data_IF_155019548787
#
_entry.id   IF_155019548787
#
_cell.length_a   1.000
_cell.length_b   1.000
_cell.length_c   1.000
_cell.angle_alpha   90.00
_cell.angle_beta   90.00
_cell.angle_gamma   90.00
#
_symmetry.space_group_name_H-M   'P 1'
#
loop_
_entity.id
_entity.type
_entity.pdbx_description
1 polymer ?
#
# COMPACT_ATOMS: atom_id res chain seq x y z
N UNK A 1 -21.53 7.70 3.00
CA UNK A 1 -20.67 7.79 4.41
C UNK A 1 -19.72 8.77 4.09
N UNK A 2 -20.07 9.81 4.99
CA UNK A 2 -19.17 11.30 5.01
C UNK A 2 -17.60 10.27 5.60
N UNK A 3 -16.33 11.16 4.94
CA UNK A 3 -15.16 10.82 4.95
C UNK A 3 -14.73 10.30 6.38
N UNK A 4 -15.33 11.04 7.19
CA UNK A 4 -15.27 11.41 8.52
C UNK A 4 -15.78 10.13 9.39
N UNK A 5 -16.22 9.27 9.13
CA UNK A 5 -17.69 8.35 8.85
C UNK A 5 -16.60 6.87 8.38
N UNK A 6 -16.15 6.80 7.05
CA UNK A 6 -15.25 5.66 7.12
C UNK A 6 -13.35 5.96 7.46
N UNK A 7 -12.98 7.14 7.81
CA UNK A 7 -11.64 7.06 8.72
C UNK A 7 -12.48 6.59 9.83
N UNK A 8 -13.59 6.97 10.50
CA UNK A 8 -13.38 6.24 12.21
C UNK A 8 -13.92 4.87 12.00
N UNK A 9 -14.45 4.41 11.20
CA UNK A 9 -14.93 3.20 11.18
C UNK A 9 -13.72 2.23 10.83
N UNK A 10 -13.03 2.33 9.66
CA UNK A 10 -11.36 2.16 9.79
C UNK A 10 -10.58 2.24 10.86
N UNK A 11 -10.70 2.89 11.53
CA UNK A 11 -9.43 3.33 13.46
C UNK A 11 -10.50 1.97 14.25
N UNK A 12 -11.61 1.81 14.24
CA UNK A 12 -11.98 0.89 15.04
C UNK A 12 -12.16 -0.73 14.62
N UNK A 13 -11.84 -1.12 13.52
CA UNK A 13 -12.11 -2.45 12.87
C UNK A 13 -9.98 -2.70 13.06
N UNK A 14 -9.33 -1.17 12.89
CA UNK A 14 -8.30 -1.47 13.25
C UNK A 14 -7.65 -1.85 14.04
N UNK A 15 -8.04 -0.94 15.85
CA UNK A 15 -7.72 -1.38 17.09
C UNK A 15 -8.33 -2.66 17.40
N UNK A 16 -9.39 -3.13 16.81
CA UNK A 16 -10.23 -4.91 16.64
C UNK A 16 -9.37 -5.48 16.01
N UNK A 17 -8.51 -5.51 15.41
CA UNK A 17 -7.58 -6.44 15.06
C UNK A 17 -6.26 -6.34 15.80
N UNK A 18 -5.89 -5.47 15.58
CA UNK A 18 -4.79 -5.33 16.62
C UNK A 18 -4.54 -5.70 17.63
N UNK A 19 -6.05 -5.72 18.50
CA UNK A 19 -6.48 -6.76 19.74
C UNK A 19 -6.19 -8.16 19.75
N UNK A 20 -6.90 -8.63 18.09
CA UNK A 20 -6.74 -10.04 17.80
C UNK A 20 -6.12 -10.23 17.96
N UNK A 21 -5.29 -10.04 17.27
CA UNK A 21 -3.71 -10.04 16.57
C UNK A 21 -2.75 -10.80 17.73
N UNK A 22 -3.06 -9.90 19.32
CA UNK A 22 -2.56 -10.43 20.40
C UNK A 22 -2.55 -11.65 21.11
N UNK A 23 -3.95 -12.43 20.06
CA UNK A 23 -4.84 -13.99 21.05
C UNK A 23 -3.92 -14.63 19.88
N UNK A 24 -5.08 -16.02 19.65
CA UNK A 24 -5.21 -17.18 18.97
C UNK A 24 -5.69 -17.77 18.57
N UNK A 25 -7.14 -16.60 17.95
CA UNK A 25 -8.39 -16.44 17.15
C UNK A 25 -8.38 -16.23 15.96
N UNK A 26 -7.62 -17.40 15.01
CA UNK A 26 -7.46 -17.22 13.32
C UNK A 26 -8.74 -16.85 13.06
N UNK A 27 -9.48 -17.42 13.00
CA UNK A 27 -10.72 -17.31 12.56
C UNK A 27 -11.32 -16.10 12.85
N UNK A 28 -10.95 -14.93 13.87
CA UNK A 28 -11.79 -14.06 13.97
C UNK A 28 -10.01 -12.64 13.64
N UNK A 29 -8.69 -13.07 13.68
CA UNK A 29 -7.99 -12.95 13.43
C UNK A 29 -8.17 -12.03 11.63
N UNK A 30 -8.26 -13.74 11.04
CA UNK A 30 -9.18 -13.39 9.35
C UNK A 30 -9.50 -12.57 8.87
N UNK A 31 -11.32 -12.51 9.50
CA UNK A 31 -12.25 -12.01 9.29
C UNK A 31 -11.63 -10.41 9.86
N UNK A 32 -11.12 -9.75 10.62
CA UNK A 32 -10.89 -8.77 10.86
C UNK A 32 -9.96 -8.01 9.80
N UNK A 33 -8.74 -8.81 9.48
CA UNK A 33 -7.95 -8.82 8.14
C UNK A 33 -8.30 -8.46 7.09
N UNK A 34 -9.09 -9.31 6.83
CA UNK A 34 -9.74 -9.32 5.30
C UNK A 34 -11.21 -8.25 4.96
N UNK A 35 -11.98 -7.75 6.25
CA UNK A 35 -12.43 -6.49 6.50
C UNK A 35 -11.83 -5.33 6.50
N UNK A 36 -10.96 -4.83 7.03
CA UNK A 36 -10.25 -4.07 7.06
C UNK A 36 -9.24 -3.25 6.14
N UNK A 37 -8.78 -4.76 5.27
CA UNK A 37 -8.07 -4.40 3.95
C UNK A 37 -9.34 -4.40 3.13
N UNK A 38 -10.46 -4.56 2.99
CA UNK A 38 -11.45 -4.43 2.31
C UNK A 38 -12.03 -2.80 2.03
N UNK A 39 -11.81 -2.35 3.44
CA UNK A 39 -12.14 -1.22 4.10
C UNK A 39 -11.36 -0.08 3.41
N UNK A 40 -9.89 0.09 2.88
CA UNK A 40 -8.72 0.48 2.39
C UNK A 40 -8.59 0.60 1.13
N UNK A 41 -9.36 -0.56 0.70
CA UNK A 41 -8.75 -0.82 -0.84
C UNK A 41 -10.18 -0.81 -1.82
N UNK A 42 -10.15 -0.35 -3.29
CA UNK A 42 -11.12 -0.06 -4.35
C UNK A 42 -12.18 -1.47 -3.41
N UNK A 43 -13.19 -1.00 -3.98
CA UNK A 43 -14.40 -1.99 -3.47
C UNK A 43 -14.13 -2.87 -4.44
N UNK A 44 -13.71 -3.15 -5.75
CA UNK A 44 -13.83 -4.45 -6.56
C UNK A 44 -12.58 -5.18 -6.24
N UNK A 45 -11.89 -4.80 -5.46
CA UNK A 45 -10.89 -5.85 -4.58
C UNK A 45 -11.26 -6.79 -3.55
N UNK A 46 -12.32 -6.05 -3.35
CA UNK A 46 -13.14 -7.48 -2.55
C UNK A 46 -14.60 -7.54 -2.89
N UNK A 47 -15.19 -7.06 -3.81
CA UNK A 47 -16.61 -7.10 -4.24
C UNK A 47 -17.38 -6.59 -3.58
N UNK A 48 -17.14 -5.64 -2.92
CA UNK A 48 -18.33 -4.43 -2.03
C UNK A 48 -18.87 -3.76 -3.28
N UNK A 49 -20.06 -3.30 -2.65
CA UNK A 49 -20.86 -2.47 -3.55
C UNK A 49 -20.70 -1.12 -3.23
N UNK A 50 -20.00 -0.51 -1.42
CA UNK A 50 -19.97 0.80 -0.97
C UNK A 50 -18.36 1.04 -1.61
N UNK A 51 -18.62 2.72 -2.30
CA UNK A 51 -17.10 3.01 -2.40
C UNK A 51 -16.22 3.26 -0.75
N UNK A 52 -15.13 3.00 -1.04
CA UNK A 52 -14.05 3.13 0.28
C UNK A 52 -13.22 4.54 -0.19
N UNK A 53 -12.17 5.11 0.91
CA UNK A 53 -11.82 5.71 0.64
C UNK A 53 -9.98 5.84 -0.92
N UNK A 54 -10.37 4.34 -1.12
CA UNK A 54 -9.67 4.04 -2.52
C UNK A 54 -9.87 4.52 -3.49
N UNK A 55 -11.06 4.35 -3.54
CA UNK A 55 -12.11 4.49 -4.65
C UNK A 55 -12.35 5.92 -5.36
N UNK A 56 -12.75 6.83 -3.81
CA UNK A 56 -12.63 8.34 -4.46
C UNK A 56 -11.56 8.65 -4.94
N UNK A 57 -10.10 8.11 -4.23
CA UNK A 57 -8.84 8.72 -4.90
C UNK A 57 -8.88 8.44 -6.12
N UNK A 58 -9.01 6.99 -6.39
CA UNK A 58 -8.67 6.47 -7.82
C UNK A 58 -9.82 7.33 -8.94
N UNK A 59 -10.77 7.31 -8.52
CA UNK A 59 -12.02 7.66 -9.53
C UNK A 59 -11.65 9.05 -9.85
N UNK A 60 -10.78 10.09 -8.94
CA UNK A 60 -10.12 11.53 -9.04
C UNK A 60 -9.47 11.16 -9.97
N UNK A 61 -8.09 10.45 -9.65
CA UNK A 61 -7.17 9.94 -10.85
C UNK A 61 -7.15 9.67 -11.91
N UNK A 62 -8.20 9.31 -12.32
CA UNK A 62 -8.84 8.40 -13.55
C UNK A 62 -9.37 9.50 -14.68
N UNK A 63 -10.13 10.61 -13.72
CA UNK A 63 -10.73 11.46 -14.19
C UNK A 63 -9.64 12.89 -14.88
N UNK A 64 -8.61 12.67 -14.71
CA UNK A 64 -7.51 12.92 -15.06
C UNK A 64 -6.85 13.99 -14.24
N UNK A 65 -7.12 13.96 -13.13
CA UNK A 65 -6.41 14.45 -11.99
C UNK A 65 -5.08 14.00 -11.43
N UNK A 66 -4.58 13.16 -12.00
CA UNK A 66 -3.30 11.82 -11.32
C UNK A 66 -1.88 13.09 -10.90
N UNK A 67 -1.71 14.06 -11.79
CA UNK A 67 -0.71 15.08 -11.24
C UNK A 67 -0.69 15.98 -10.40
N UNK A 68 -2.10 15.47 -9.86
CA UNK A 68 -1.95 16.53 -8.59
C UNK A 68 -1.30 16.64 -7.40
N UNK A 69 -0.55 17.75 -6.82
CA UNK A 69 0.16 17.26 -5.86
C UNK A 69 -0.41 17.44 -4.38
N UNK A 70 0.08 16.95 -3.47
CA UNK A 70 -0.93 16.43 -1.96
C UNK A 70 0.29 16.25 -1.38
N UNK A 71 0.03 16.22 0.06
CA UNK A 71 1.20 16.01 0.78
C UNK A 71 1.36 14.57 1.02
N UNK A 72 2.67 14.09 1.27
CA UNK A 72 3.04 12.85 1.22
C UNK A 72 2.12 11.92 1.93
N UNK A 73 2.06 12.27 3.11
CA UNK A 73 1.72 11.61 4.18
C UNK A 73 0.99 12.83 5.30
N UNK A 74 0.55 12.11 6.25
CA UNK A 74 -0.44 12.68 7.67
C UNK A 74 0.52 12.92 8.67
N UNK A 75 1.33 12.20 8.65
CA UNK A 75 2.65 11.97 10.14
C UNK A 75 3.83 12.34 9.79
N UNK A 76 5.00 13.47 11.20
CA UNK A 76 5.91 14.13 10.04
C UNK A 76 7.42 13.25 10.28
N UNK A 77 6.55 11.90 11.11
CA UNK A 77 8.03 11.48 11.94
C UNK A 77 8.64 10.76 10.30
N UNK A 78 7.89 9.82 9.51
CA UNK A 78 8.35 8.83 8.65
C UNK A 78 9.24 9.75 7.56
N UNK A 79 8.89 11.19 7.72
CA UNK A 79 9.60 12.12 6.11
C UNK A 79 10.95 12.74 6.47
N UNK A 80 11.74 12.08 8.00
CA UNK A 80 13.15 12.38 8.02
C UNK A 80 13.62 11.69 6.94
N UNK A 81 13.53 10.93 5.81
CA UNK A 81 13.93 9.81 4.94
C UNK A 81 13.39 9.90 4.13
N UNK A 82 11.97 10.67 3.70
CA UNK A 82 11.59 11.17 2.69
C UNK A 82 12.28 12.06 1.07
N UNK A 83 12.44 11.65 0.01
CA UNK A 83 12.68 12.39 -0.66
C UNK A 83 12.02 13.31 -1.18
N UNK A 84 10.73 13.34 -0.87
CA UNK A 84 9.65 14.52 -0.95
C UNK A 84 8.96 14.35 -0.03
N UNK A 85 8.47 15.86 0.52
CA UNK A 85 7.39 15.80 1.32
C UNK A 85 5.94 15.97 0.82
N UNK A 86 6.31 16.30 -0.28
CA UNK A 86 4.45 16.15 -1.56
C UNK A 86 5.07 15.82 -2.79
N UNK A 87 3.71 15.03 -3.23
CA UNK A 87 3.39 14.05 -3.77
C UNK A 87 2.56 14.00 -4.98
N UNK A 88 2.72 13.62 -6.54
CA UNK A 88 1.74 13.38 -7.13
C UNK A 88 0.83 12.98 -6.78
N UNK A 89 -0.31 12.72 -6.97
CA UNK A 89 -1.43 11.65 -6.37
C UNK A 89 -1.77 10.13 -6.97
N UNK A 90 -0.86 10.06 -8.50
CA UNK A 90 -1.00 9.05 -8.75
C UNK A 90 -0.05 8.09 -7.85
N UNK A 91 1.38 8.74 -7.24
CA UNK A 91 2.05 8.27 -6.56
C UNK A 91 2.09 7.55 -5.61
N UNK A 92 0.67 8.49 -5.20
CA UNK A 92 -0.03 7.46 -3.86
C UNK A 92 -0.22 6.10 -3.86
N UNK A 93 -1.04 6.28 -5.38
CA UNK A 93 -1.47 4.54 -5.17
C UNK A 93 -0.22 3.52 -6.04
N UNK A 94 0.74 4.15 -6.15
CA UNK A 94 1.90 3.48 -7.10
C UNK A 94 2.78 3.10 -5.99
N UNK A 95 2.95 3.24 -4.72
CA UNK A 95 3.51 3.43 -3.52
C UNK A 95 2.85 2.43 -2.73
N UNK A 96 1.43 2.99 -2.25
CA UNK A 96 0.86 1.71 -1.43
C UNK A 96 0.81 0.53 -1.77
N UNK A 97 0.62 0.41 -3.55
CA UNK A 97 0.25 -0.75 -4.21
C UNK A 97 1.62 -1.96 -4.30
N UNK A 98 2.76 -0.83 -4.60
CA UNK A 98 4.15 -1.53 -4.95
C UNK A 98 4.47 -1.86 -3.81
N UNK A 99 4.70 -1.27 -2.21
CA UNK A 99 4.88 -1.70 -1.13
C UNK A 99 4.05 -3.14 -0.71
N UNK A 100 2.62 -3.29 -0.75
CA UNK A 100 2.07 -4.17 -0.84
C UNK A 100 2.34 -5.48 -1.52
N UNK A 101 2.17 -5.35 -2.74
CA UNK A 101 3.03 -6.57 -3.64
C UNK A 101 4.23 -6.92 -3.19
N UNK A 102 5.39 -6.03 -3.32
CA UNK A 102 6.49 -6.66 -2.23
C UNK A 102 6.75 -7.46 -1.07
N UNK A 103 5.64 -7.07 -0.09
CA UNK A 103 5.47 -7.81 1.16
C UNK A 103 4.53 -8.40 0.91
N UNK A 104 3.24 -8.27 0.38
CA UNK A 104 2.59 -9.98 0.56
C UNK A 104 3.11 -11.43 -0.37
N UNK A 105 3.44 -11.04 -1.44
CA UNK A 105 3.96 -11.89 -2.47
C UNK A 105 5.44 -12.44 -1.84
N UNK A 106 6.40 -11.62 -1.71
CA UNK A 106 7.65 -11.86 -1.32
C UNK A 106 7.93 -12.65 0.08
N UNK A 107 7.08 -11.91 1.29
CA UNK A 107 7.56 -12.07 2.61
C UNK A 107 6.23 -12.98 2.59
N UNK A 108 5.13 -12.31 2.65
CA UNK A 108 4.16 -13.57 3.01
C UNK A 108 4.04 -14.54 2.28
N UNK A 109 4.11 -14.91 1.04
CA UNK A 109 3.76 -16.26 0.21
C UNK A 109 5.27 -16.88 -0.05
N UNK A 110 6.70 -15.84 -0.07
CA UNK A 110 7.98 -16.85 -0.48
C UNK A 110 7.52 -16.57 -2.37
N UNK A 111 6.79 -15.68 -2.90
CA UNK A 111 6.19 -16.05 -4.15
C UNK A 111 7.34 -15.18 -5.14
N UNK A 112 6.70 -15.16 -6.36
CA UNK A 112 7.41 -13.60 -7.31
C UNK A 112 6.31 -12.86 -7.14
N UNK A 113 6.64 -11.25 -6.95
CA UNK A 113 5.77 -10.18 -7.28
C UNK A 113 5.09 -9.89 -8.27
N UNK A 114 4.26 -9.34 -8.72
CA UNK A 114 3.30 -8.90 -9.80
C UNK A 114 3.84 -8.01 -10.57
N UNK A 115 4.78 -7.10 -9.60
CA UNK A 115 5.23 -6.15 -11.01
C UNK A 115 6.04 -6.77 -11.52
N UNK A 116 6.32 -7.16 -12.61
CA UNK A 116 7.12 -7.39 -13.95
C UNK A 116 7.40 -6.58 -15.16
N UNK A 117 8.46 -6.78 -16.48
CA UNK A 117 8.73 -6.12 -17.39
C UNK A 117 7.04 -5.70 -17.89
N UNK A 118 6.03 -6.57 -18.16
CA UNK A 118 5.24 -6.11 -18.61
C UNK A 118 4.07 -5.43 -18.04
N UNK A 119 4.23 -5.00 -16.78
CA UNK A 119 3.27 -4.67 -16.28
C UNK A 119 4.09 -2.96 -16.41
N UNK A 120 5.46 -3.02 -15.88
CA UNK A 120 6.30 -1.50 -15.74
C UNK A 120 5.49 -0.61 -17.52
N UNK A 121 5.86 -1.60 -18.69
CA UNK A 121 5.77 -0.79 -19.87
C UNK A 121 3.82 -0.47 -19.88
N UNK A 122 3.37 -1.37 -19.39
CA UNK A 122 2.07 -0.85 -19.76
C UNK A 122 1.43 0.32 -18.47
N UNK A 123 2.16 0.40 -17.08
CA UNK A 123 1.53 1.61 -16.29
C UNK A 123 2.55 3.23 -17.15
N UNK A 124 4.03 2.23 -17.72
CA UNK A 124 4.46 3.52 -17.76
C UNK A 124 5.61 4.13 -17.12
N UNK A 125 5.94 2.91 -15.78
CA UNK A 125 6.61 3.33 -14.93
C UNK A 125 8.37 3.40 -15.23
N UNK A 126 8.88 4.75 -15.06
CA UNK A 126 10.38 4.78 -15.32
C UNK A 126 11.12 4.25 -13.57
N UNK A 127 10.66 3.76 -13.05
CA UNK A 127 10.95 3.43 -11.77
C UNK A 127 10.66 1.59 -11.40
N UNK A 128 11.28 0.73 -10.73
CA UNK A 128 10.66 -0.64 -10.34
C UNK A 128 10.37 -0.60 -8.92
N UNK A 129 11.42 0.50 -7.98
CA UNK A 129 11.02 0.39 -6.78
C UNK A 129 9.83 1.20 -6.60
N UNK A 130 9.68 1.50 -4.82
CA UNK A 130 8.70 1.92 -4.28
C UNK A 130 8.43 3.12 -4.12
N UNK A 131 9.45 3.79 -4.86
CA UNK A 131 9.65 5.53 -5.38
C UNK A 131 9.77 6.38 -4.29
N UNK A 132 10.34 5.67 -2.92
CA UNK A 132 10.82 6.30 -1.94
C UNK A 132 11.92 7.49 -2.11
N UNK A 133 12.78 7.71 -2.35
CA UNK A 133 14.07 8.14 -2.60
C UNK A 133 13.85 9.33 -4.02
N UNK A 134 12.23 9.34 -4.16
CA UNK A 134 12.35 10.23 -5.45
C UNK A 134 12.23 11.67 -4.91
N UNK A 135 13.27 12.42 -5.40
CA UNK A 135 12.44 14.19 -5.25
C UNK A 135 11.98 14.95 -6.43
N UNK A 136 11.14 16.27 -6.01
CA UNK A 136 10.24 16.57 -6.70
C UNK A 136 10.42 16.65 -8.03
N UNK A 137 11.15 16.67 -8.49
CA UNK A 137 11.41 17.07 -10.15
C UNK A 137 11.24 15.36 -10.37
N UNK A 138 11.82 14.75 -10.01
CA UNK A 138 11.66 13.49 -10.84
C UNK A 138 10.35 12.80 -10.64
N UNK A 139 9.69 13.03 -9.47
CA UNK A 139 8.65 12.65 -9.44
C UNK A 139 7.22 13.50 -10.66
N UNK A 140 7.30 14.42 -10.44
CA UNK A 140 6.98 15.24 -11.49
C UNK A 140 7.01 14.99 -12.49
N UNK A 141 8.22 14.06 -13.31
CA UNK A 141 8.43 13.38 -14.23
C UNK A 141 7.94 12.30 -14.39
N UNK A 142 8.02 11.53 -13.30
CA UNK A 142 7.77 10.45 -13.45
C UNK A 142 5.89 10.08 -13.61
N UNK A 143 5.36 11.20 -13.29
CA UNK A 143 3.79 10.68 -13.22
C UNK A 143 3.34 11.36 -14.49
N UNK A 144 3.95 12.08 -15.34
CA UNK A 144 3.37 12.57 -17.08
C UNK A 144 3.87 11.34 -17.80
N UNK A 145 4.49 10.18 -17.24
CA UNK A 145 4.38 9.19 -18.05
C UNK A 145 3.17 7.64 -17.31
N UNK A 146 2.76 8.27 -16.40
CA UNK A 146 2.07 6.85 -15.61
C UNK A 146 0.74 7.23 -16.35
N UNK A 147 0.48 5.56 -16.70
CA UNK A 147 -1.29 5.86 -17.55
C UNK A 147 -2.19 5.00 -16.14
N UNK A 148 -2.72 5.86 -15.70
CA UNK A 148 -3.85 5.79 -14.68
C UNK A 148 -4.66 4.51 -14.45
N UNK A 149 -4.94 4.20 -16.23
CA UNK A 149 -6.07 2.88 -15.83
C UNK A 149 -5.36 1.47 -15.96
N UNK A 150 -3.91 2.02 -16.29
CA UNK A 150 -2.58 0.09 -16.08
C UNK A 150 -2.34 0.30 -14.77
N UNK A 151 -2.16 1.69 -14.20
CA UNK A 151 -1.73 1.42 -12.72
C UNK A 151 -3.20 0.90 -12.08
N UNK A 152 -4.79 1.25 -12.09
CA UNK A 152 -5.61 0.63 -11.61
C UNK A 152 -5.17 -1.10 -11.75
N UNK A 153 -5.46 -1.16 -13.16
CA UNK A 153 -5.26 -2.87 -13.07
C UNK A 153 -4.50 -3.38 -12.25
N UNK A 154 -2.90 -3.10 -12.40
CA UNK A 154 -2.20 -3.55 -11.07
C UNK A 154 -2.48 -3.44 -10.14
N UNK A 155 -3.22 -2.52 -9.20
CA UNK A 155 -3.49 -2.12 -8.00
C UNK A 155 -4.80 -3.34 -7.77
N UNK A 156 -5.51 -3.67 -8.66
CA UNK A 156 -6.73 -4.25 -8.84
C UNK A 156 -6.21 -5.58 -8.13
N UNK A 157 -4.92 -5.78 -9.38
CA UNK A 157 -4.69 -7.59 -9.40
C UNK A 157 -4.17 -8.08 -8.38
N UNK A 158 -2.93 -6.67 -7.45
CA UNK A 158 -2.16 -6.74 -6.58
C UNK A 158 -3.31 -7.28 -5.11
N UNK A 159 -4.09 -6.44 -5.05
CA UNK A 159 -5.00 -6.06 -3.68
C UNK A 159 -6.15 -7.99 -3.83
N UNK A 160 -6.72 -8.07 -4.90
CA UNK A 160 -7.36 -9.91 -5.26
C UNK A 160 -5.93 -10.69 -4.41
N UNK A 161 -4.70 -10.87 -5.32
CA UNK A 161 -3.93 -11.46 -4.62
C UNK A 161 -3.68 -11.64 -3.68
N UNK A 162 -3.22 -10.03 -2.76
CA UNK A 162 -2.94 -10.33 -1.64
C UNK A 162 -3.95 -10.50 -0.35
N UNK A 163 -5.38 -10.58 -0.66
CA UNK A 163 -6.22 -11.08 -0.51
C UNK A 163 -6.32 -12.68 -0.47
N UNK A 164 -6.22 -13.22 -1.24
CA UNK A 164 -6.28 -15.09 -1.73
C UNK A 164 -5.02 -15.21 -0.35
N UNK A 165 -4.03 -14.66 -0.23
CA UNK A 165 -2.57 -15.12 0.87
C UNK A 165 -2.86 -14.99 1.75
N UNK A 166 -3.92 -13.21 2.32
CA UNK A 166 -4.26 -13.57 4.01
C UNK A 166 -5.34 -14.34 4.21
N UNK A 167 -6.02 -14.99 3.58
CA UNK A 167 -7.03 -15.74 3.75
C UNK A 167 -5.98 -17.28 4.07
N UNK A 168 -5.25 -17.48 3.07
CA UNK A 168 -4.57 -18.60 3.46
C UNK A 168 -3.48 -18.93 4.46
N UNK A 169 -3.26 -17.56 5.24
CA UNK A 169 -2.15 -17.82 6.71
C UNK A 169 -2.43 -18.70 7.65
N UNK A 170 -1.96 -18.99 8.46
CA UNK A 170 -1.59 -19.90 9.62
C UNK A 170 -1.67 -18.93 10.91
N UNK A 171 -2.02 -19.22 11.84
CA UNK A 171 -1.76 -18.70 13.42
C UNK A 171 -0.35 -18.73 12.90
N UNK A 172 0.49 -19.99 13.05
CA UNK A 172 2.03 -19.79 13.68
C UNK A 172 2.80 -18.82 12.10
N UNK A 173 2.27 -18.90 10.72
CA UNK A 173 2.86 -17.74 9.84
C UNK A 173 2.72 -16.49 10.49
N UNK A 174 1.81 -15.86 10.97
CA UNK A 174 1.16 -14.85 11.30
C UNK A 174 2.10 -14.16 12.77
N UNK A 175 2.16 -15.28 13.59
CA UNK A 175 3.31 -15.03 14.97
C UNK A 175 4.52 -14.79 14.88
N UNK A 176 5.06 -15.19 13.34
CA UNK A 176 6.66 -15.13 13.31
C UNK A 176 6.99 -14.24 12.38
N UNK A 177 8.29 -13.76 12.35
CA UNK A 177 9.02 -13.06 11.21
C UNK A 177 9.20 -14.14 10.68
N UNK A 178 9.96 -13.59 9.15
CA UNK A 178 10.10 -13.83 8.03
C UNK A 178 11.58 -14.18 8.05
N UNK A 179 11.83 -15.08 7.10
CA UNK A 179 13.42 -15.30 6.83
C UNK A 179 14.12 -13.58 6.37
N UNK A 180 15.18 -13.50 6.65
CA UNK A 180 15.88 -12.40 6.41
C UNK A 180 16.44 -12.69 5.08
N UNK A 181 16.44 -13.97 4.37
CA UNK A 181 16.71 -14.13 2.96
C UNK A 181 15.58 -13.93 1.77
N UNK A 182 14.27 -13.56 2.26
CA UNK A 182 13.21 -13.40 1.48
C UNK A 182 13.29 -11.40 1.39
N UNK A 183 13.68 -11.04 3.02
CA UNK A 183 13.57 -9.29 3.12
C UNK A 183 14.92 -9.29 1.84
N UNK A 184 16.09 -9.95 1.78
CA UNK A 184 17.18 -9.32 0.71
C UNK A 184 16.24 -9.60 -0.87
N UNK A 185 15.59 -10.70 -1.27
CA UNK A 185 14.73 -10.38 -2.29
C UNK A 185 14.19 -9.30 -2.63
N UNK A 186 13.90 -8.29 -2.05
CA UNK A 186 13.10 -7.24 -2.43
C UNK A 186 14.06 -6.34 -2.90
N UNK A 187 15.59 -6.19 -1.90
CA UNK A 187 16.70 -5.57 -3.23
C UNK A 187 17.07 -6.22 -4.14
N UNK A 188 17.00 -7.45 -4.46
CA UNK A 188 17.57 -8.13 -5.52
C UNK A 188 16.93 -7.98 -6.60
N UNK A 189 15.67 -8.09 -6.41
CA UNK A 189 14.13 -7.62 -7.49
C UNK A 189 13.86 -6.59 -7.80
N UNK A 190 14.80 -5.40 -7.14
CA UNK A 190 14.52 -4.04 -7.40
C UNK A 190 13.16 -3.58 -6.74
N UNK A 191 12.76 -4.04 -5.87
CA UNK A 191 11.55 -3.54 -5.21
C UNK A 191 11.86 -2.11 -4.16
N UNK A 192 13.22 -2.25 -3.91
CA UNK A 192 14.09 -1.16 -2.88
C UNK A 192 15.06 -0.91 -3.45
N UNK A 193 16.15 0.66 -3.26
CA UNK A 193 17.45 0.86 -3.75
C UNK A 193 18.15 0.81 -2.45
N UNK A 194 19.70 1.07 -3.18
CA UNK A 194 20.37 1.11 -2.21
C UNK A 194 20.53 2.63 -1.46
N UNK A 195 19.90 2.99 -1.77
CA UNK A 195 19.32 4.64 -1.25
C UNK A 195 18.86 4.64 0.34
N UNK A 196 19.57 5.52 1.23
CA UNK A 196 19.57 5.40 2.88
C UNK A 196 18.13 5.65 2.99
N UNK A 197 17.35 6.41 2.12
CA UNK A 197 15.87 6.83 2.02
C UNK A 197 15.12 5.74 2.06
N UNK A 198 15.35 4.87 0.95
CA UNK A 198 14.76 3.33 0.91
C UNK A 198 15.09 2.38 1.27
N UNK A 199 16.75 2.13 1.81
CA UNK A 199 17.19 0.96 2.20
C UNK A 199 16.91 0.32 3.23
N UNK A 200 16.09 1.26 3.95
CA UNK A 200 15.53 1.29 5.58
C UNK A 200 14.24 0.51 5.66
N UNK A 201 13.43 0.33 4.83
CA UNK A 201 12.44 -0.34 4.67
C UNK A 201 12.40 -2.30 4.67
N UNK A 202 14.35 -2.84 4.19
CA UNK A 202 14.33 -3.72 4.47
C UNK A 202 14.43 -4.09 6.37
N UNK A 203 15.06 -3.07 6.88
CA UNK A 203 15.47 -3.00 8.65
C UNK A 203 13.78 -3.09 9.02
N UNK A 204 13.12 -2.11 8.36
CA UNK A 204 11.69 -1.88 9.39
C UNK A 204 10.87 -3.55 8.74
N UNK A 205 10.71 -3.94 8.21
CA UNK A 205 9.92 -5.16 7.30
C UNK A 205 10.68 -6.75 7.89
N UNK A 206 12.18 -6.51 7.91
CA UNK A 206 12.37 -7.82 8.59
C UNK A 206 12.36 -7.50 9.82
N UNK A 207 11.84 -6.98 10.63
CA UNK A 207 11.48 -6.71 11.94
C UNK A 207 10.26 -7.00 12.68
N UNK A 208 9.23 -7.08 11.28
CA UNK A 208 7.74 -7.31 11.44
C UNK A 208 7.80 -8.75 11.77
N UNK A 209 6.68 -9.25 12.58
CA UNK A 209 5.58 -10.74 12.17
C UNK A 209 4.88 -10.31 10.89
N UNK A 210 4.21 -11.26 10.51
CA UNK A 210 3.57 -11.30 9.04
C UNK A 210 2.12 -10.60 9.80
N UNK A 211 1.23 -10.65 11.33
CA UNK A 211 0.85 -10.17 11.98
C UNK A 211 1.15 -8.32 12.08
N UNK A 212 2.51 -7.83 12.30
CA UNK A 212 2.86 -6.62 12.03
C UNK A 212 3.17 -5.83 10.54
N UNK A 213 2.83 -7.11 9.91
CA UNK A 213 2.55 -6.53 8.32
C UNK A 213 1.28 -6.22 8.06
N UNK A 214 0.21 -7.30 8.32
CA UNK A 214 -0.80 -7.17 8.35
C UNK A 214 -1.10 -5.63 8.70
N UNK A 215 -0.81 -5.44 10.06
CA UNK A 215 -1.18 -4.27 10.60
C UNK A 215 -0.80 -2.91 9.62
N UNK A 216 0.25 -2.99 9.00
CA UNK A 216 1.15 -1.67 8.41
C UNK A 216 1.44 -1.56 6.54
N UNK A 217 2.29 -2.21 6.13
CA UNK A 217 1.84 -1.98 4.91
C UNK A 217 0.43 -3.41 3.97
N UNK A 218 -0.26 -3.82 4.48
CA UNK A 218 -1.70 -4.34 4.34
C UNK A 218 -2.57 -3.40 4.48
N UNK A 219 -2.25 -2.57 5.90
CA UNK A 219 -3.56 -1.72 6.11
C UNK A 219 -3.51 -0.23 6.64
N UNK A 220 -2.76 0.25 7.57
CA UNK A 220 -2.51 1.41 7.86
C UNK A 220 -1.72 2.11 7.26
N UNK A 221 -0.51 1.84 6.84
CA UNK A 221 0.01 2.41 5.65
C UNK A 221 -0.91 3.12 4.15
N UNK A 222 -1.70 2.21 3.88
CA UNK A 222 -2.83 2.98 3.15
C UNK A 222 -3.64 4.07 3.31
N UNK A 223 -3.70 3.93 5.05
CA UNK A 223 -4.43 5.19 5.86
C UNK A 223 -3.57 6.42 6.28
N UNK A 224 -2.06 5.77 5.76
CA UNK A 224 -0.98 7.25 6.15
C UNK A 224 -0.90 8.22 4.91
N UNK A 225 -1.09 7.23 3.88
CA UNK A 225 -1.08 8.14 2.17
C UNK A 225 -2.50 8.76 1.86
N UNK A 226 -3.33 7.89 2.10
CA UNK A 226 -4.65 7.78 0.75
C UNK A 226 -5.50 9.72 1.51
N UNK A 227 -5.50 9.50 3.07
CA UNK A 227 -6.20 10.76 3.40
C UNK A 227 -5.65 12.21 2.85
N UNK A 228 -4.41 12.64 2.73
CA UNK A 228 -4.11 13.52 1.99
C UNK A 228 -4.91 14.14 0.53
N UNK A 229 -4.74 13.07 -0.06
CA UNK A 229 -5.43 12.87 -1.27
C UNK A 229 -7.03 13.42 -0.96
N UNK A 230 -7.70 12.71 -0.15
CA UNK A 230 -9.03 13.01 0.18
C UNK A 230 -9.27 14.58 0.56
N UNK A 231 -8.23 15.09 1.38
CA UNK A 231 -7.89 16.55 1.82
C UNK A 231 -8.24 17.13 0.80
N UNK A 232 -7.51 17.04 -0.31
CA UNK A 232 -7.53 17.84 -1.36
C UNK A 232 -8.85 17.53 -2.14
N UNK A 233 -9.35 16.76 -2.43
CA UNK A 233 -10.70 16.12 -3.17
C UNK A 233 -11.82 17.11 -2.62
N UNK A 234 -12.05 17.07 -1.07
CA UNK A 234 -13.09 17.58 -0.70
C UNK A 234 -12.59 19.02 -0.46
N UNK A 235 -11.58 19.59 -0.38
CA UNK A 235 -11.27 20.95 -0.28
C UNK A 235 -11.74 21.76 -1.15
N UNK A 236 -11.78 21.27 -2.55
CA UNK A 236 -12.56 21.68 -3.91
C UNK A 236 -13.98 21.90 -4.08
N UNK A 237 -14.68 21.30 -3.79
CA UNK A 237 -16.25 21.31 -3.56
C UNK A 237 -16.21 22.39 -2.55
#
# INVERSE_FOLDING_TARGET
MNKDEMIKAINCTFEELKAALEGDDLDKIKDLTLELHAMVHPALVSGRSEKTVADIVLDYVLSGNQNEIVQRETWDADLHYAGSKTVPMCWQLWHTYRIEDLVSNILMENGQQIFNDEWQKKIGSSITDTGNALEPDELTEWAKNINAEELKNYMITVGKNTRRILAGLTLEQIKNMVPEEWVMRILEEGGVTTDFRSVWLLVFWGRLTIGGMILTPMTSHHMMHLPTSIDKICNKE
#
